data_IF_308801809049
#
_entry.id   IF_308801809049
#
_cell.length_a   1.000
_cell.length_b   1.000
_cell.length_c   1.000
_cell.angle_alpha   90.00
_cell.angle_beta   90.00
_cell.angle_gamma   90.00
#
_symmetry.space_group_name_H-M   'P 1'
#
loop_
_entity.id
_entity.type
_entity.pdbx_description
1 polymer ?
#
# COMPACT_ATOMS: atom_id res chain seq x y z
N UNK A 1 19.17 1.02 14.54
CA UNK A 1 18.37 1.77 13.95
C UNK A 1 17.09 1.55 14.37
N UNK A 2 16.24 1.77 14.60
CA UNK A 2 15.03 1.01 15.12
C UNK A 2 14.45 0.71 14.08
N UNK A 3 13.70 -0.65 13.62
CA UNK A 3 13.16 -1.53 12.78
C UNK A 3 12.12 -0.68 13.00
N UNK A 4 11.21 -0.64 11.85
CA UNK A 4 9.74 0.28 11.60
C UNK A 4 8.69 -0.73 10.77
N UNK A 5 7.96 -1.24 11.16
CA UNK A 5 7.17 -2.57 10.19
C UNK A 5 5.80 -2.56 10.52
N UNK A 6 4.74 -3.17 9.50
CA UNK A 6 3.31 -2.97 10.10
C UNK A 6 2.84 -4.13 8.99
N UNK A 7 1.77 -4.33 9.82
CA UNK A 7 0.74 -5.34 8.93
C UNK A 7 -0.24 -4.53 8.52
N UNK A 8 -0.88 -4.79 7.62
CA UNK A 8 -1.72 -4.58 6.36
C UNK A 8 -2.64 -5.82 5.53
N UNK A 9 -3.98 -5.32 5.69
CA UNK A 9 -5.26 -6.18 4.79
C UNK A 9 -5.44 -5.21 3.52
N UNK A 10 -5.11 -6.26 2.37
CA UNK A 10 -5.38 -5.68 1.23
C UNK A 10 -7.10 -5.28 1.13
N UNK A 11 -7.18 -4.24 0.73
CA UNK A 11 -8.43 -3.69 0.42
C UNK A 11 -8.49 -4.21 -1.30
N UNK A 12 -9.49 -4.76 -2.09
CA UNK A 12 -9.72 -4.87 -3.70
C UNK A 12 -10.69 -3.77 -3.86
N UNK A 13 -10.11 -3.00 -4.02
CA UNK A 13 -10.53 -1.28 -4.10
C UNK A 13 -9.25 -0.67 -5.63
N UNK A 14 -9.99 0.16 -5.92
CA UNK A 14 -9.23 0.95 -7.24
C UNK A 14 -9.15 2.02 -7.18
N UNK A 15 -8.49 2.76 -8.57
CA UNK A 15 -9.10 4.17 -8.17
C UNK A 15 -9.79 4.69 -9.15
N UNK A 16 -10.08 3.78 -10.02
CA UNK A 16 -11.23 4.10 -11.25
C UNK A 16 -12.53 3.48 -10.18
N UNK A 17 -12.61 3.07 -9.16
CA UNK A 17 -14.13 3.17 -8.40
C UNK A 17 -14.99 4.11 -9.12
N UNK A 18 -16.07 3.90 -9.45
CA UNK A 18 -17.13 5.22 -8.76
C UNK A 18 -17.36 5.92 -8.20
N UNK A 19 -17.30 5.50 -7.04
CA UNK A 19 -17.65 6.56 -6.06
C UNK A 19 -16.33 7.14 -5.72
N UNK A 20 -14.70 6.96 -6.07
CA UNK A 20 -13.84 7.44 -6.15
C UNK A 20 -13.42 8.56 -6.89
N UNK A 21 -14.35 8.18 -7.67
CA UNK A 21 -14.50 8.98 -9.07
C UNK A 21 -14.83 10.29 -8.94
N UNK A 22 -16.12 9.84 -8.31
CA UNK A 22 -17.06 11.19 -7.71
C UNK A 22 -16.51 11.93 -6.73
N UNK A 23 -16.07 11.72 -5.86
CA UNK A 23 -15.18 11.91 -4.85
C UNK A 23 -13.90 13.26 -5.50
N UNK A 24 -12.75 12.66 -6.28
CA UNK A 24 -11.96 12.93 -6.80
C UNK A 24 -12.45 14.61 -7.37
N UNK A 25 -13.61 14.51 -8.15
CA UNK A 25 -14.51 15.56 -8.70
C UNK A 25 -14.91 16.44 -8.09
N UNK A 26 -15.33 15.72 -6.59
CA UNK A 26 -16.14 17.19 -6.04
C UNK A 26 -14.62 18.00 -5.47
N UNK A 27 -13.41 17.22 -5.16
CA UNK A 27 -12.19 17.98 -4.38
C UNK A 27 -11.49 18.63 -5.22
N UNK A 28 -11.99 18.45 -6.35
CA UNK A 28 -10.82 19.25 -7.65
C UNK A 28 -10.04 20.20 -7.20
N UNK A 29 -10.29 21.50 -6.67
CA UNK A 29 -10.25 22.50 -6.29
C UNK A 29 -9.16 22.54 -4.83
N UNK A 30 -8.92 21.24 -4.44
CA UNK A 30 -8.11 21.09 -3.06
C UNK A 30 -6.86 20.53 -3.49
N UNK A 31 -5.84 20.76 -2.84
CA UNK A 31 -4.01 20.02 -3.63
C UNK A 31 -4.20 18.73 -2.64
N UNK A 32 -4.51 18.18 -3.36
CA UNK A 32 -4.96 16.62 -2.55
C UNK A 32 -3.72 15.25 -3.72
N UNK A 33 -2.87 15.15 -2.91
CA UNK A 33 -2.59 14.15 -3.31
C UNK A 33 -3.02 12.39 -2.89
N UNK A 34 -3.90 12.34 -3.95
CA UNK A 34 -3.98 11.25 -4.43
C UNK A 34 -3.39 9.57 -4.55
N UNK A 35 -3.95 8.56 -4.00
CA UNK A 35 -3.21 7.80 -3.22
C UNK A 35 -3.96 6.84 -4.77
N UNK A 36 -2.86 6.18 -5.83
CA UNK A 36 -3.34 5.53 -7.01
C UNK A 36 -3.55 4.08 -7.09
N UNK A 37 -3.13 3.23 -6.16
CA UNK A 37 -3.02 2.13 -5.77
C UNK A 37 -2.80 1.72 -3.86
N UNK A 38 -2.40 0.21 -3.80
CA UNK A 38 -2.36 -0.10 -2.26
C UNK A 38 -3.02 0.29 -1.29
N UNK A 39 -3.95 0.10 -2.29
CA UNK A 39 -5.50 0.33 -0.60
C UNK A 39 -5.58 -0.67 0.46
N UNK A 40 -5.56 -0.36 1.13
CA UNK A 40 -5.15 -1.22 2.54
C UNK A 40 -6.02 -0.72 3.99
N UNK A 41 -6.27 -1.65 5.02
CA UNK A 41 -6.49 -1.32 5.85
C UNK A 41 -4.93 -1.45 7.20
N UNK A 42 -4.60 -0.45 7.77
CA UNK A 42 -3.82 -0.89 8.68
C UNK A 42 -3.91 -1.35 9.48
N UNK A 43 -3.52 -2.73 10.16
CA UNK A 43 -3.84 -3.24 11.43
C UNK A 43 -2.74 -2.93 12.76
N UNK A 44 -1.49 -3.22 12.43
CA UNK A 44 -0.53 -2.72 13.60
C UNK A 44 -0.02 -2.04 12.47
N UNK A 45 1.07 -0.66 13.14
CA UNK A 45 1.61 0.11 12.66
C UNK A 45 2.57 -0.18 13.79
N UNK A 46 3.98 -0.81 13.52
CA UNK A 46 4.98 -0.98 14.67
C UNK A 46 5.84 0.09 14.60
N UNK A 47 5.95 0.98 15.61
CA UNK A 47 7.03 2.10 16.15
C UNK A 47 8.12 1.35 16.03
N UNK A 48 8.60 0.62 16.75
CA UNK A 48 9.47 0.04 16.93
C UNK A 48 9.83 -1.73 17.34
N UNK A 49 10.10 -2.25 16.20
CA UNK A 49 9.87 -3.85 15.99
C UNK A 49 11.18 -4.55 16.79
N UNK A 50 11.06 -5.42 17.86
CA UNK A 50 12.01 -5.63 18.93
C UNK A 50 12.62 -7.19 17.87
N UNK A 51 11.23 -7.94 17.69
CA UNK A 51 11.73 -9.18 17.18
C UNK A 51 10.61 -9.38 15.67
N UNK A 52 11.28 -9.55 14.58
CA UNK A 52 10.50 -9.73 13.28
C UNK A 52 9.91 -10.99 13.42
N UNK A 53 10.47 -12.62 13.67
CA UNK A 53 10.20 -13.81 13.61
C UNK A 53 8.96 -14.01 14.40
N UNK A 54 8.93 -13.36 15.65
CA UNK A 54 7.84 -13.49 16.52
C UNK A 54 6.42 -12.46 15.91
N UNK A 55 7.00 -11.20 15.38
CA UNK A 55 5.96 -10.81 15.01
C UNK A 55 5.26 -11.55 13.65
N UNK A 56 6.17 -12.00 12.97
CA UNK A 56 5.67 -13.00 11.68
C UNK A 56 5.08 -14.30 12.15
N UNK A 57 5.57 -14.82 13.18
CA UNK A 57 4.61 -16.19 14.10
C UNK A 57 3.11 -16.13 14.41
N UNK A 58 3.06 -14.13 15.29
CA UNK A 58 1.67 -14.15 15.88
C UNK A 58 1.14 -13.55 14.39
N UNK A 59 1.68 -13.10 13.20
CA UNK A 59 0.67 -13.09 11.96
C UNK A 59 0.31 -14.26 11.86
N UNK A 60 1.28 -15.78 11.41
CA UNK A 60 0.60 -16.54 11.10
C UNK A 60 -0.48 -17.10 11.91
N UNK A 61 -0.41 -17.28 13.19
CA UNK A 61 -1.29 -17.52 14.69
C UNK A 61 -2.60 -17.30 14.31
N UNK A 62 -2.63 -15.67 13.97
CA UNK A 62 -4.04 -15.43 13.89
C UNK A 62 -4.38 -15.20 12.46
N UNK A 63 -4.14 -15.33 11.71
CA UNK A 63 -4.71 -14.90 10.60
C UNK A 63 -4.93 -16.67 9.14
N UNK A 64 -3.73 -17.53 9.70
CA UNK A 64 -3.71 -18.72 8.97
C UNK A 64 -4.97 -19.45 8.34
N UNK A 65 -5.56 -19.66 9.34
CA UNK A 65 -6.98 -20.21 9.56
C UNK A 65 -8.46 -19.23 9.67
N UNK A 66 -8.47 -18.13 9.23
CA UNK A 66 -10.05 -17.20 9.26
C UNK A 66 -9.67 -16.80 7.87
N UNK A 67 -11.48 -17.29 8.09
CA UNK A 67 -11.65 -17.23 6.24
C UNK A 67 -12.16 -15.82 5.68
N UNK A 68 -11.87 -15.21 4.60
CA UNK A 68 -12.03 -14.28 4.29
C UNK A 68 -12.79 -13.22 5.22
N UNK A 69 -12.60 -12.11 5.29
CA UNK A 69 -13.08 -11.33 6.26
C UNK A 69 -14.10 -10.59 5.34
N UNK A 70 -15.82 -10.35 5.58
CA UNK A 70 -16.73 -9.86 4.89
C UNK A 70 -16.54 -7.96 5.69
N UNK A 71 -16.60 -7.29 4.94
CA UNK A 71 -16.56 -5.53 5.62
C UNK A 71 -17.58 -4.53 4.21
N UNK A 72 -18.12 -3.95 4.21
CA UNK A 72 -19.01 -2.82 3.53
C UNK A 72 -18.83 -1.67 4.25
N UNK A 73 -17.95 -0.75 3.03
CA UNK A 73 -17.84 0.64 2.70
C UNK A 73 -18.82 1.43 2.87
N UNK A 74 -19.36 2.08 3.44
CA UNK A 74 -20.29 2.91 3.38
C UNK A 74 -20.37 4.73 3.90
N UNK A 75 -19.15 5.05 3.83
CA UNK A 75 -18.95 6.70 3.75
C UNK A 75 -17.48 6.96 3.54
N UNK A 76 -16.86 8.46 3.63
CA UNK A 76 -15.86 8.49 3.10
C UNK A 76 -15.62 9.74 4.50
N UNK A 77 -14.09 9.68 4.70
CA UNK A 77 -14.51 10.67 6.13
C UNK A 77 -13.06 11.52 5.96
N UNK A 78 -12.86 12.71 6.88
CA UNK A 78 -11.90 12.77 6.96
C UNK A 78 -11.01 12.98 8.48
N UNK A 79 -9.86 12.81 8.70
CA UNK A 79 -8.97 12.96 10.20
C UNK A 79 -7.51 13.79 9.69
N UNK A 80 -7.08 14.40 10.78
CA UNK A 80 -6.10 15.48 11.02
C UNK A 80 -4.68 14.04 11.94
N UNK A 81 -3.92 13.69 10.89
CA UNK A 81 -2.58 13.00 11.83
C UNK A 81 -1.90 13.72 12.76
N UNK A 82 -1.47 13.26 13.71
CA UNK A 82 -0.06 14.10 14.46
C UNK A 82 0.91 14.82 13.52
N UNK A 83 0.99 14.42 12.50
CA UNK A 83 2.18 14.96 12.01
C UNK A 83 1.68 16.35 11.02
N UNK A 84 0.28 16.81 11.53
CA UNK A 84 -0.87 17.82 10.94
C UNK A 84 -0.81 17.04 9.30
N UNK A 85 -0.84 16.65 8.77
CA UNK A 85 -1.87 16.24 7.87
C UNK A 85 -3.25 15.76 7.43
N UNK A 86 -4.01 16.41 6.85
CA UNK A 86 -5.44 15.54 6.43
C UNK A 86 -5.25 14.07 5.58
N UNK A 87 -6.12 13.55 6.12
CA UNK A 87 -6.05 12.58 5.23
C UNK A 87 -7.44 12.29 5.15
N UNK A 88 -8.07 12.26 3.92
CA UNK A 88 -9.17 11.96 3.15
C UNK A 88 -9.27 10.26 3.28
N UNK A 89 -10.08 9.19 3.66
CA UNK A 89 -10.17 8.31 3.38
C UNK A 89 -11.20 7.47 3.09
N UNK A 90 -11.68 6.21 3.13
CA UNK A 90 -12.64 5.39 3.10
C UNK A 90 -12.81 4.63 4.46
N UNK A 91 -14.46 4.45 4.94
CA UNK A 91 -14.38 3.69 5.84
C UNK A 91 -15.74 3.47 6.16
N UNK A 92 -16.28 2.36 7.12
CA UNK A 92 -17.27 1.58 7.26
C UNK A 92 -17.93 2.04 8.42
N UNK A 93 -19.33 2.39 8.38
CA UNK A 93 -20.28 2.84 9.78
C UNK A 93 -20.24 1.46 10.27
N UNK A 94 -20.17 0.07 10.20
CA UNK A 94 -20.44 -1.22 10.75
C UNK A 94 -19.27 -1.53 10.40
N UNK A 95 -18.34 -1.74 11.10
CA UNK A 95 -16.86 -2.58 11.58
C UNK A 95 -17.09 -3.81 12.10
N UNK A 96 -17.16 -4.96 11.56
CA UNK A 96 -16.94 -6.46 12.25
C UNK A 96 -16.71 -6.65 13.20
N UNK A 97 -16.89 -6.81 14.42
CA UNK A 97 -16.70 -7.07 16.12
C UNK A 97 -15.51 -8.28 15.98
N UNK A 98 -15.37 -9.36 15.04
CA UNK A 98 -14.35 -10.05 14.47
C UNK A 98 -13.15 -9.20 14.54
N UNK A 99 -13.17 -8.62 13.58
CA UNK A 99 -12.40 -7.75 12.88
C UNK A 99 -11.45 -6.87 13.98
N UNK A 100 -12.26 -6.18 15.05
CA UNK A 100 -11.84 -5.46 15.83
C UNK A 100 -11.17 -6.40 17.10
N UNK A 101 -12.07 -7.42 17.19
CA UNK A 101 -11.32 -8.30 18.26
C UNK A 101 -9.56 -9.21 18.29
N UNK A 102 -10.01 -9.47 16.54
CA UNK A 102 -8.66 -10.10 15.88
C UNK A 102 -7.90 -8.67 16.07
N UNK A 103 -7.74 -7.63 15.83
CA UNK A 103 -6.82 -6.29 15.68
C UNK A 103 -6.05 -5.72 17.11
N UNK A 104 -7.08 -6.33 18.18
CA UNK A 104 -6.94 -6.05 19.71
C UNK A 104 -5.83 -7.23 20.42
N UNK A 105 -6.52 -8.23 19.45
CA UNK A 105 -5.62 -9.42 20.27
C UNK A 105 -3.89 -9.61 19.43
N UNK A 106 -3.95 -9.22 17.90
CA UNK A 106 -2.93 -9.20 17.31
C UNK A 106 -1.74 -8.60 17.96
N UNK A 107 -2.50 -6.89 18.18
CA UNK A 107 -1.34 -5.39 18.51
C UNK A 107 -1.44 -5.89 20.35
N UNK A 108 -2.07 -6.28 20.95
CA UNK A 108 -1.87 -7.23 22.64
C UNK A 108 -0.23 -7.70 22.41
N UNK A 109 -0.26 -8.90 21.75
CA UNK A 109 0.20 -10.13 21.52
C UNK A 109 1.96 -9.51 21.04
N UNK A 110 1.83 -8.33 20.09
CA UNK A 110 3.06 -7.64 19.64
C UNK A 110 3.68 -6.94 20.69
N UNK A 111 2.56 -5.89 21.28
CA UNK A 111 3.58 -5.53 22.41
C UNK A 111 4.23 -6.12 23.58
N UNK A 112 3.64 -7.20 23.49
CA UNK A 112 4.15 -8.27 24.59
C UNK A 112 5.41 -9.03 24.13
N UNK A 113 5.79 -8.58 22.81
CA UNK A 113 7.40 -9.30 22.28
C UNK A 113 8.37 -8.19 22.48
N UNK A 114 7.83 -6.60 23.39
CA UNK A 114 8.58 -5.67 23.64
C UNK A 114 8.74 -4.87 22.64
N UNK A 115 7.84 -4.51 21.31
CA UNK A 115 8.30 -4.18 20.08
C UNK A 115 6.75 -2.61 20.64
N UNK A 116 6.92 -1.71 19.91
CA UNK A 116 5.63 -0.32 20.38
C UNK A 116 5.08 -0.16 19.16
N UNK A 117 3.79 -0.07 19.65
CA UNK A 117 3.04 0.37 18.48
C UNK A 117 2.41 2.04 19.57
N UNK A 118 2.65 2.73 18.96
CA UNK A 118 1.45 4.29 19.59
C UNK A 118 0.25 4.42 19.02
N UNK A 119 0.16 4.24 17.67
CA UNK A 119 -1.21 4.72 16.85
C UNK A 119 -2.06 3.56 17.38
N UNK A 120 -3.41 4.39 18.05
CA UNK A 120 -4.47 3.60 18.12
C UNK A 120 -5.08 3.44 16.38
N UNK A 121 -5.98 2.02 16.64
CA UNK A 121 -6.85 1.62 15.92
C UNK A 121 -7.74 2.52 15.16
N UNK A 122 -7.68 2.67 13.64
CA UNK A 122 -8.72 3.32 13.45
C UNK A 122 -8.87 2.51 11.79
N UNK A 123 -10.54 1.85 11.48
CA UNK A 123 -10.39 1.39 10.13
C UNK A 123 -10.95 2.82 9.73
N UNK A 124 -9.78 2.68 8.73
CA UNK A 124 -10.10 3.44 6.98
C UNK A 124 -9.02 2.92 6.09
N UNK A 125 -9.38 3.33 5.21
CA UNK A 125 -8.46 3.22 3.72
C UNK A 125 -8.26 4.23 3.22
N UNK A 126 -6.68 4.78 3.36
CA UNK A 126 -6.19 5.83 2.86
C UNK A 126 -6.47 6.06 1.21
N UNK A 127 -7.03 7.71 1.02
CA UNK A 127 -7.41 7.55 -0.50
C UNK A 127 -6.92 8.71 -0.73
N UNK A 128 -6.35 9.52 0.38
CA UNK A 128 -5.68 11.25 -0.29
C UNK A 128 -5.28 11.48 0.55
N UNK A 129 -4.38 12.64 0.50
CA UNK A 129 -3.49 13.51 1.60
C UNK A 129 -3.38 14.76 1.27
N UNK A 130 -3.62 15.70 2.38
CA UNK A 130 -3.38 16.91 2.20
C UNK A 130 -2.53 17.92 3.21
N UNK A 131 -1.76 18.33 2.26
CA UNK A 131 -0.97 19.17 3.90
C UNK A 131 -1.79 20.29 4.36
N UNK A 132 -1.82 20.23 5.73
CA UNK A 132 -2.69 21.03 6.39
C UNK A 132 -3.13 22.62 6.60
N UNK A 133 -1.36 23.51 5.86
CA UNK A 133 -1.27 24.67 5.54
C UNK A 133 -2.14 25.49 4.84
N UNK A 134 -2.91 26.12 5.77
CA UNK A 134 -4.14 26.84 5.28
C UNK A 134 -5.38 26.31 4.71
N UNK A 135 -5.45 25.19 5.18
CA UNK A 135 -6.77 24.59 5.32
C UNK A 135 -7.22 23.78 6.19
N UNK A 136 -8.59 23.80 6.35
CA UNK A 136 -9.39 23.84 7.67
C UNK A 136 -10.12 22.22 7.27
N UNK A 137 -9.80 21.96 8.50
CA UNK A 137 -10.66 19.83 8.46
C UNK A 137 -11.83 20.24 7.74
N UNK A 138 -12.61 21.28 8.46
CA UNK A 138 -14.28 20.91 8.76
C UNK A 138 -14.56 21.82 7.30
N UNK A 139 -14.21 21.90 6.29
CA UNK A 139 -14.70 22.72 4.94
C UNK A 139 -14.59 21.58 4.18
N UNK A 140 -13.21 20.54 4.54
CA UNK A 140 -12.53 19.42 3.60
C UNK A 140 -13.87 18.30 3.78
N UNK A 141 -14.05 18.43 4.83
CA UNK A 141 -15.03 17.45 5.47
C UNK A 141 -16.99 17.60 5.20
N UNK A 142 -17.20 18.85 4.84
CA UNK A 142 -18.39 19.38 4.79
C UNK A 142 -18.45 18.87 2.86
N UNK A 143 -17.20 19.31 2.11
CA UNK A 143 -17.25 18.80 0.58
C UNK A 143 -17.26 17.15 0.46
N UNK A 144 -16.68 16.40 1.64
CA UNK A 144 -16.75 15.02 1.46
C UNK A 144 -17.94 14.61 1.88
N UNK A 145 -18.32 15.18 2.49
CA UNK A 145 -19.88 14.58 3.03
C UNK A 145 -21.36 14.54 2.11
N UNK A 146 -20.32 15.55 0.91
CA UNK A 146 -21.67 15.79 0.11
C UNK A 146 -21.34 14.70 -1.49
N UNK A 147 -20.36 13.90 -0.95
CA UNK A 147 -20.08 12.70 -1.78
C UNK A 147 -21.01 11.42 -1.53
N UNK A 148 -22.03 11.30 -1.69
CA UNK A 148 -22.66 10.10 -1.73
C UNK A 148 -22.07 8.57 -2.06
N UNK A 149 -21.88 7.62 -1.47
CA UNK A 149 -21.26 6.50 -1.79
C UNK A 149 -21.95 5.48 -1.80
N UNK A 150 -22.29 4.72 -3.03
CA UNK A 150 -23.13 3.36 -2.77
C UNK A 150 -22.43 2.25 -1.73
N UNK A 151 -23.24 1.64 -0.97
CA UNK A 151 -22.37 0.95 0.29
C UNK A 151 -22.20 -0.31 -0.95
N UNK A 152 -20.63 -0.79 -0.43
CA UNK A 152 -19.55 -1.33 -1.47
C UNK A 152 -19.04 -2.61 -0.18
N UNK A 153 -19.51 -4.17 -0.52
CA UNK A 153 -18.89 -4.63 0.49
C UNK A 153 -17.73 -5.65 -0.31
N UNK A 154 -17.02 -5.58 0.39
CA UNK A 154 -15.80 -6.92 0.05
C UNK A 154 -15.10 -7.72 0.74
N UNK A 155 -14.59 -8.64 0.31
CA UNK A 155 -13.99 -9.83 1.13
C UNK A 155 -12.72 -9.32 1.21
N UNK A 156 -12.17 -9.44 2.04
CA UNK A 156 -10.61 -9.33 2.67
C UNK A 156 -9.87 -10.47 2.18
N UNK A 157 -8.73 -10.74 2.03
CA UNK A 157 -7.99 -11.93 1.64
C UNK A 157 -6.75 -11.92 1.69
N UNK A 158 -6.16 -10.93 1.66
CA UNK A 158 -4.73 -10.87 1.78
C UNK A 158 -3.97 -10.28 2.91
N UNK A 159 -3.53 -10.67 3.68
CA UNK A 159 -2.65 -10.16 4.80
C UNK A 159 -1.21 -9.63 4.48
N UNK A 160 -0.76 -9.06 4.99
CA UNK A 160 0.42 -8.38 4.09
C UNK A 160 1.42 -7.76 5.72
N UNK A 161 2.53 -8.66 6.06
CA UNK A 161 3.35 -8.38 6.90
C UNK A 161 4.60 -7.74 6.58
N UNK A 162 4.98 -6.14 6.61
CA UNK A 162 6.45 -5.82 5.57
C UNK A 162 7.00 -4.59 7.15
N UNK A 163 8.06 -4.53 6.12
CA UNK A 163 8.89 -3.53 6.71
C UNK A 163 8.66 -1.78 6.10
N UNK A 164 8.59 -1.21 7.13
CA UNK A 164 7.65 0.26 6.78
C UNK A 164 9.24 1.08 5.65
N UNK A 165 8.61 1.31 4.65
CA UNK A 165 9.30 1.67 3.18
C UNK A 165 10.02 0.52 3.40
N UNK A 166 9.71 -0.54 2.86
CA UNK A 166 10.72 -1.65 2.89
C UNK A 166 9.83 -3.11 2.15
N UNK A 167 10.69 -4.34 2.00
CA UNK A 167 10.03 -5.55 1.54
C UNK A 167 9.45 -5.66 1.98
N UNK A 168 8.34 -6.87 1.61
CA UNK A 168 7.73 -7.63 2.32
C UNK A 168 8.17 -8.77 3.37
N UNK A 169 7.70 -9.26 4.48
CA UNK A 169 8.16 -10.49 5.37
C UNK A 169 7.79 -11.12 5.33
N UNK A 170 6.06 -11.14 5.41
CA UNK A 170 5.10 -12.50 5.07
C UNK A 170 4.00 -12.03 4.56
N UNK A 171 3.30 -12.90 4.00
CA UNK A 171 2.04 -12.69 2.78
C UNK A 171 1.08 -14.38 3.69
N UNK A 172 -0.22 -13.93 3.92
CA UNK A 172 -0.73 -14.91 4.05
C UNK A 172 -2.41 -14.24 3.46
N UNK A 173 -3.02 -15.54 2.66
CA UNK A 173 -3.89 -15.36 1.95
C UNK A 173 -4.96 -16.38 3.07
N UNK A 174 -6.10 -15.26 2.95
CA UNK A 174 -7.19 -16.18 4.15
C UNK A 174 -7.88 -16.97 3.25
N UNK A 175 -7.85 -18.46 3.20
CA UNK A 175 -9.22 -19.64 2.96
C UNK A 175 -9.90 -19.50 2.95
N UNK A 176 -11.26 -20.02 2.75
CA UNK A 176 -12.57 -20.26 3.48
C UNK A 176 -12.56 -21.64 3.59
N UNK A 177 -13.39 -21.86 5.11
CA UNK A 177 -13.41 -23.45 5.53
C UNK A 177 -13.99 -24.60 3.99
N UNK A 178 -13.07 -24.94 3.13
CA UNK A 178 -13.28 -26.13 2.92
C UNK A 178 -13.16 -27.25 4.06
N UNK A 179 -14.51 -28.09 3.74
CA UNK A 179 -14.92 -29.20 5.06
C UNK A 179 -13.27 -29.99 5.03
N UNK A 180 -12.71 -30.57 5.58
CA UNK A 180 -11.57 -31.55 5.61
C UNK A 180 -11.46 -32.45 4.27
N UNK A 181 -9.99 -32.19 3.59
CA UNK A 181 -9.84 -33.22 3.04
C UNK A 181 -8.59 -33.34 3.73
N UNK A 182 -7.82 -34.53 4.88
CA UNK A 182 -7.18 -34.70 4.64
C UNK A 182 -5.69 -35.13 3.78
N UNK A 183 -5.19 -34.02 3.33
CA UNK A 183 -4.27 -34.29 2.26
C UNK A 183 -2.71 -33.26 2.77
N UNK A 184 -1.83 -33.76 3.18
CA UNK A 184 -0.01 -33.30 3.43
C UNK A 184 -0.26 -31.83 3.82
N UNK A 185 0.34 -31.86 4.60
CA UNK A 185 0.89 -30.36 4.82
C UNK A 185 2.49 -30.62 3.93
N UNK A 186 2.52 -29.88 2.45
CA UNK A 186 3.76 -29.49 2.40
C UNK A 186 4.07 -28.21 2.43
N UNK A 187 4.67 -28.08 3.50
CA UNK A 187 5.71 -27.09 3.38
C UNK A 187 6.26 -26.85 2.35
N UNK A 188 5.98 -26.11 1.59
CA UNK A 188 6.86 -25.23 0.76
C UNK A 188 7.60 -24.63 1.61
N UNK A 189 8.91 -25.23 2.00
CA UNK A 189 10.29 -25.40 2.11
C UNK A 189 10.85 -24.12 1.59
N UNK A 190 11.56 -23.40 1.65
CA UNK A 190 12.26 -22.28 0.69
C UNK A 190 13.34 -22.61 0.50
N UNK A 191 13.09 -23.08 -0.83
CA UNK A 191 14.09 -23.39 -1.80
C UNK A 191 14.08 -22.26 -2.69
N UNK A 192 15.26 -21.70 -2.84
CA UNK A 192 15.72 -20.90 -4.08
C UNK A 192 14.69 -21.10 -5.13
N UNK A 193 13.63 -20.32 -5.41
CA UNK A 193 13.25 -19.89 -6.55
C UNK A 193 13.86 -19.51 -7.74
N UNK A 194 14.79 -19.20 -7.97
CA UNK A 194 15.80 -18.86 -9.33
C UNK A 194 16.48 -17.80 -9.54
N UNK A 195 17.30 -17.61 -9.49
CA UNK A 195 17.88 -16.16 -9.96
C UNK A 195 16.92 -15.89 -11.54
N UNK A 196 16.88 -16.70 -12.57
CA UNK A 196 16.12 -16.31 -13.61
C UNK A 196 14.94 -15.28 -14.09
N UNK A 197 14.09 -15.38 -13.15
CA UNK A 197 13.00 -14.13 -12.57
C UNK A 197 13.47 -12.72 -12.37
N UNK A 198 14.54 -12.42 -11.25
CA UNK A 198 15.12 -11.80 -11.48
C UNK A 198 15.89 -10.66 -12.57
N UNK A 199 16.83 -11.78 -13.05
CA UNK A 199 17.22 -11.72 -14.82
C UNK A 199 16.05 -11.14 -15.60
N UNK A 200 14.78 -11.08 -15.63
CA UNK A 200 14.04 -10.79 -16.35
C UNK A 200 13.35 -9.11 -16.08
N UNK A 201 13.32 -8.98 -14.83
CA UNK A 201 12.86 -7.69 -14.15
C UNK A 201 14.17 -6.63 -14.45
N UNK A 202 15.37 -7.35 -13.86
CA UNK A 202 16.58 -6.37 -14.19
C UNK A 202 16.44 -5.76 -15.95
N UNK A 203 16.36 -6.50 -16.33
CA UNK A 203 15.91 -5.76 -18.04
C UNK A 203 15.51 -4.57 -18.28
N UNK A 204 14.66 -4.50 -17.27
CA UNK A 204 13.60 -2.88 -17.11
C UNK A 204 13.92 -2.33 -16.27
N UNK A 205 14.99 -2.40 -15.74
CA UNK A 205 15.70 -1.47 -14.45
C UNK A 205 16.36 -0.79 -14.82
N UNK A 206 16.56 0.72 -14.90
CA UNK A 206 17.67 1.44 -15.35
C UNK A 206 18.85 1.93 -13.71
N UNK A 207 18.58 1.42 -12.85
CA UNK A 207 19.22 1.92 -11.44
C UNK A 207 19.66 0.35 -10.92
N UNK A 208 18.67 -0.41 -10.89
CA UNK A 208 18.81 -1.34 -10.22
C UNK A 208 19.27 -2.65 -10.78
N UNK A 209 20.29 -3.43 -10.82
CA UNK A 209 20.55 -4.28 -11.07
C UNK A 209 20.84 -6.06 -10.35
N UNK A 210 20.18 -6.18 -9.08
CA UNK A 210 20.69 -6.89 -8.01
C UNK A 210 21.51 -7.24 -7.31
N UNK A 211 22.00 -5.77 -6.77
CA UNK A 211 23.18 -5.58 -5.74
C UNK A 211 22.69 -5.31 -4.37
N UNK A 212 23.43 -5.47 -3.57
CA UNK A 212 22.60 -5.61 -2.27
C UNK A 212 22.41 -4.25 -1.50
N UNK A 213 22.78 -2.98 -1.94
CA UNK A 213 22.91 -1.87 -1.31
C UNK A 213 23.11 -1.00 -2.60
N UNK A 214 21.82 0.17 -2.37
CA UNK A 214 22.43 1.25 -3.32
C UNK A 214 23.58 2.24 -3.02
N UNK A 215 24.46 2.54 -4.60
CA UNK A 215 25.74 2.89 -4.40
C UNK A 215 25.76 4.16 -3.79
N UNK A 216 26.07 4.42 -2.74
CA UNK A 216 27.22 5.31 -2.19
C UNK A 216 26.61 6.87 -2.87
N UNK A 217 26.91 7.25 -4.24
CA UNK A 217 27.04 8.15 -4.73
C UNK A 217 25.26 8.39 -5.15
N UNK A 218 24.58 7.78 -4.65
CA UNK A 218 23.32 7.66 -4.93
C UNK A 218 22.78 8.00 -3.97
N UNK A 219 22.77 7.42 -2.84
CA UNK A 219 22.23 7.85 -1.58
C UNK A 219 21.54 9.36 -1.30
N UNK A 220 20.51 8.95 -1.36
CA UNK A 220 19.94 10.56 -0.87
C UNK A 220 19.39 11.25 -1.93
N UNK A 221 19.54 11.08 -2.93
CA UNK A 221 19.58 11.68 -4.38
C UNK A 221 18.44 10.96 -5.48
N UNK A 222 18.32 11.59 -6.39
CA UNK A 222 16.92 11.10 -7.58
C UNK A 222 17.11 10.12 -7.66
N UNK A 223 18.76 9.50 -8.19
CA UNK A 223 18.95 8.37 -8.75
C UNK A 223 18.85 7.16 -7.41
N UNK A 224 18.74 7.51 -6.40
CA UNK A 224 18.50 6.55 -5.28
C UNK A 224 17.01 6.40 -4.95
N UNK A 225 16.07 7.74 -5.32
CA UNK A 225 15.06 7.10 -4.95
C UNK A 225 14.48 6.39 -6.22
N UNK A 226 14.86 6.02 -8.00
CA UNK A 226 14.68 5.26 -8.62
C UNK A 226 15.28 3.77 -8.38
N UNK A 227 16.37 3.66 -7.39
CA UNK A 227 17.20 2.82 -7.59
C UNK A 227 15.76 1.31 -6.69
N UNK A 228 15.79 2.64 -5.22
CA UNK A 228 14.95 1.86 -4.31
C UNK A 228 13.58 1.20 -4.84
N UNK A 229 13.12 2.67 -6.06
CA UNK A 229 11.76 1.95 -6.50
C UNK A 229 11.87 0.75 -7.46
N UNK A 230 12.73 0.46 -8.25
CA UNK A 230 13.32 -0.53 -8.58
C UNK A 230 13.74 -1.88 -8.25
N UNK A 231 14.41 -1.85 -6.92
CA UNK A 231 14.63 -2.46 -5.99
C UNK A 231 13.14 -3.29 -5.52
N UNK A 232 12.67 -2.70 -4.94
CA UNK A 232 11.38 -2.88 -4.38
C UNK A 232 10.09 -3.70 -5.63
N UNK A 233 10.47 -3.60 -6.77
CA UNK A 233 9.57 -4.02 -8.06
C UNK A 233 9.75 -4.97 -8.14
N UNK A 234 11.84 -5.61 -7.68
CA UNK A 234 11.77 -6.75 -7.95
C UNK A 234 11.92 -7.65 -7.14
N UNK A 235 11.96 -7.28 -5.70
CA UNK A 235 12.17 -8.22 -4.63
C UNK A 235 10.90 -8.51 -4.00
N UNK A 236 10.09 -7.37 -4.35
CA UNK A 236 8.63 -7.66 -3.79
C UNK A 236 7.68 -8.64 -4.71
N UNK A 237 8.39 -8.98 -6.33
CA UNK A 237 7.85 -9.57 -7.03
C UNK A 237 6.52 -9.02 -8.06
N UNK A 238 6.51 -7.49 -8.32
CA UNK A 238 5.28 -6.99 -8.40
C UNK A 238 5.36 -7.44 -10.05
N UNK A 239 4.18 -8.04 -10.05
CA UNK A 239 3.01 -7.92 -11.17
C UNK A 239 3.01 -7.09 -12.27
N UNK A 240 4.41 -6.97 -13.06
CA UNK A 240 4.71 -6.13 -14.64
C UNK A 240 3.48 -5.90 -15.37
N UNK A 241 2.98 -6.87 -15.83
CA UNK A 241 2.31 -6.80 -16.52
C UNK A 241 0.61 -5.80 -15.94
N UNK A 242 0.11 -6.26 -15.23
CA UNK A 242 -0.65 -5.21 -14.20
C UNK A 242 -0.19 -4.08 -14.26
N UNK A 243 1.20 -3.80 -14.14
CA UNK A 243 1.26 -2.34 -13.84
C UNK A 243 1.39 -1.97 -15.82
N UNK A 244 1.48 -2.87 -16.63
CA UNK A 244 1.24 -2.02 -18.23
C UNK A 244 0.52 -1.42 -18.20
N UNK A 245 -0.80 -2.83 -18.13
CA UNK A 245 -2.06 -2.41 -17.96
C UNK A 245 -2.86 -0.85 -17.25
N UNK A 246 -2.40 -1.06 -16.32
CA UNK A 246 -2.59 0.43 -15.47
C UNK A 246 -2.10 1.53 -16.72
N UNK A 247 -0.81 1.45 -16.85
CA UNK A 247 0.17 2.34 -17.46
C UNK A 247 -0.79 2.56 -18.97
N UNK A 248 -1.46 1.65 -19.53
CA UNK A 248 -2.13 1.69 -20.67
C UNK A 248 -3.41 3.03 -20.44
N UNK A 249 -3.87 2.36 -19.64
CA UNK A 249 -5.24 3.48 -19.09
C UNK A 249 -4.82 4.76 -18.26
N UNK A 250 -3.08 4.93 -17.95
CA UNK A 250 -3.40 6.09 -17.39
C UNK A 250 -3.02 6.90 -18.59
N UNK A 251 -2.36 6.43 -19.84
CA UNK A 251 -1.63 7.10 -20.78
C UNK A 251 -2.86 7.90 -21.68
N UNK A 252 -4.35 7.19 -21.51
CA UNK A 252 -5.07 7.82 -22.26
C UNK A 252 -5.90 9.34 -21.69
N UNK A 253 -5.79 9.17 -20.00
CA UNK A 253 -5.88 10.39 -19.73
C UNK A 253 -5.14 11.49 -19.48
N UNK A 254 -3.97 10.83 -19.89
CA UNK A 254 -2.65 12.28 -19.90
C UNK A 254 -2.73 13.25 -21.00
N UNK A 255 -1.94 14.61 -20.53
CA UNK A 255 -2.54 15.31 -21.94
C UNK A 255 -0.56 16.45 -21.52
N UNK A 256 -0.26 16.84 -22.42
CA UNK A 256 0.93 17.75 -22.92
C UNK A 256 1.94 16.50 -22.28
N UNK A 257 3.32 17.62 -21.17
CA UNK A 257 4.53 17.52 -21.03
C UNK A 257 4.51 15.81 -20.38
N UNK A 258 3.21 15.64 -19.53
CA UNK A 258 3.06 14.24 -18.91
C UNK A 258 2.77 13.25 -20.03
N UNK A 259 2.14 13.09 -20.88
CA UNK A 259 1.80 12.58 -22.39
C UNK A 259 2.86 12.06 -22.97
N UNK A 260 3.73 13.24 -23.17
CA UNK A 260 5.30 12.80 -23.74
C UNK A 260 5.85 12.48 -23.04
N UNK A 261 6.27 12.50 -21.87
CA UNK A 261 7.33 11.75 -20.77
C UNK A 261 6.43 9.90 -21.04
N UNK A 262 5.33 9.76 -21.23
CA UNK A 262 4.85 8.37 -20.90
C UNK A 262 5.15 7.63 -22.17
N UNK A 263 4.64 8.47 -23.32
CA UNK A 263 5.22 7.70 -24.22
C UNK A 263 6.62 7.98 -24.78
N UNK A 264 7.64 7.90 -24.10
CA UNK A 264 9.14 8.07 -24.65
C UNK A 264 9.86 6.81 -23.90
N UNK A 265 9.11 6.29 -23.59
CA UNK A 265 9.65 5.27 -23.04
C UNK A 265 8.42 4.26 -23.13
N UNK A 266 8.82 2.17 -23.40
CA UNK A 266 8.24 1.27 -23.52
C UNK A 266 7.00 1.19 -22.48
N UNK A 267 5.76 0.79 -22.86
CA UNK A 267 4.76 0.51 -21.74
C UNK A 267 5.29 -0.37 -20.80
N UNK A 268 5.89 -1.49 -20.60
CA UNK A 268 6.37 -1.51 -19.14
C UNK A 268 7.35 -0.81 -18.67
N UNK A 269 8.15 -0.21 -19.10
CA UNK A 269 9.51 0.56 -18.48
C UNK A 269 8.05 2.02 -17.57
N UNK A 270 7.25 2.52 -18.33
CA UNK A 270 6.38 3.14 -17.73
C UNK A 270 5.02 2.72 -16.64
N UNK A 271 4.89 1.64 -17.04
CA UNK A 271 4.51 0.55 -15.79
C UNK A 271 5.64 0.45 -14.55
N UNK A 272 6.56 0.44 -14.96
CA UNK A 272 7.47 0.65 -13.37
C UNK A 272 7.73 1.73 -13.35
N UNK A 273 7.93 3.02 -14.13
CA UNK A 273 8.14 4.29 -13.44
C UNK A 273 6.36 4.56 -12.50
N UNK A 274 5.00 4.32 -13.11
CA UNK A 274 4.03 4.71 -12.34
C UNK A 274 3.66 3.49 -11.48
N UNK A 275 4.32 2.67 -10.92
CA UNK A 275 4.81 1.64 -9.86
C UNK A 275 5.54 2.66 -9.08
N UNK A 276 6.67 2.75 -9.02
CA UNK A 276 7.72 3.75 -8.50
C UNK A 276 6.94 5.57 -8.02
N UNK A 277 6.29 6.14 -8.94
CA UNK A 277 5.29 7.31 -8.41
C UNK A 277 4.43 6.74 -7.52
N UNK A 278 3.86 5.63 -7.34
CA UNK A 278 2.72 5.13 -6.68
C UNK A 278 3.10 4.91 -5.02
N UNK A 279 4.41 4.21 -5.54
CA UNK A 279 4.95 3.56 -4.13
C UNK A 279 5.62 4.71 -3.45
N UNK A 280 6.50 6.20 -3.82
CA UNK A 280 6.99 7.11 -3.14
C UNK A 280 5.66 8.21 -2.66
N UNK A 281 4.47 8.19 -3.46
CA UNK A 281 3.66 8.34 -3.26
C UNK A 281 2.61 8.66 -2.02
N UNK A 282 3.00 7.27 -1.81
CA UNK A 282 2.30 6.20 -0.80
C UNK A 282 3.13 6.86 0.85
N UNK A 283 4.61 6.66 0.43
CA UNK A 283 5.66 6.82 1.63
C UNK A 283 6.07 7.60 1.64
N UNK A 284 6.15 8.96 0.79
CA UNK A 284 6.56 10.45 0.96
C UNK A 284 4.97 11.15 0.39
N UNK A 285 4.33 11.59 1.21
CA UNK A 285 3.28 11.99 0.79
C UNK A 285 3.70 13.85 0.68
N UNK A 286 5.03 14.33 1.12
CA UNK A 286 5.58 15.61 1.00
C UNK A 286 6.01 15.82 0.27
N UNK A 287 6.83 14.85 -1.17
CA UNK A 287 7.41 15.36 -2.34
C UNK A 287 6.36 15.63 -3.37
N UNK A 288 6.88 16.40 -4.17
CA UNK A 288 6.09 16.68 -5.40
C UNK A 288 6.20 16.11 -6.30
N UNK A 289 6.85 14.65 -6.15
CA UNK A 289 7.13 13.90 -7.66
C UNK A 289 7.62 14.72 -8.54
N UNK A 290 7.83 15.62 -8.35
CA UNK A 290 8.66 16.20 -9.84
C UNK A 290 9.66 15.53 -10.27
N UNK A 291 10.93 15.01 -9.63
CA UNK A 291 11.38 14.56 -10.40
C UNK A 291 11.44 13.00 -10.67
N UNK A 292 9.96 12.44 -11.05
CA UNK A 292 9.53 11.32 -11.57
C UNK A 292 9.93 11.57 -13.22
N UNK A 293 9.61 12.85 -13.42
CA UNK A 293 10.10 13.38 -15.00
C UNK A 293 11.80 13.14 -15.13
N UNK A 294 12.54 12.73 -14.48
CA UNK A 294 14.32 12.24 -14.70
C UNK A 294 14.43 10.91 -14.89
N UNK A 295 13.33 10.25 -15.12
CA UNK A 295 13.76 8.51 -15.17
C UNK A 295 13.79 9.03 -16.61
#
# INVERSE_FOLDING_TARGET
MEIKSYIEIKVPFTYQTDCFDRLRHRLEGLPIHWQLGYYHITMAFIDETHCVDDIKHITCKYFANIPPIEITFDKFGVFTTHSGMHIIHLAASNIPEELLSLNKKIREEIINTGSAIYSDFYLHVTLGRIKSEGIVLDDIRRLVDEVKIQPYTVYLREVVYRYFRGSIINTIILKGNSKSSKTNVQEEGGVHRQPALLQEYASLCKYYHGELSCPKEWENGIKGKFWHGEMMFCTNHINMDMWAEQAQEVIVKLKGKKLKFAKSMPLHQFGLVLYIETLFSKWCPYDDMSWIFEY
#
